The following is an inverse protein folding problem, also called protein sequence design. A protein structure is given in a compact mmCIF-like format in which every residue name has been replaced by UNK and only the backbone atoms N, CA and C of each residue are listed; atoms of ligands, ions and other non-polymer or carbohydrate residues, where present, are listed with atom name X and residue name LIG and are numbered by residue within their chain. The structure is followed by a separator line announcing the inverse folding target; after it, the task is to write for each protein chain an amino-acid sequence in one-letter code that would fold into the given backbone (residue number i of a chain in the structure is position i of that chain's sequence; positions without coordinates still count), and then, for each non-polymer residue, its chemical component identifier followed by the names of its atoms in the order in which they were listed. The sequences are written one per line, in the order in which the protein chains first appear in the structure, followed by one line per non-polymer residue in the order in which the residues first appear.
data_IF_717682706955
#
_entry.id   IF_717682706955
#
_cell.length_a   1.000
_cell.length_b   1.000
_cell.length_c   1.000
_cell.angle_alpha   90.00
_cell.angle_beta   90.00
_cell.angle_gamma   90.00
#
_symmetry.space_group_name_H-M   'P 1'
#
loop_
_entity.id
_entity.type
_entity.pdbx_description
1 polymer ?
2 non-polymer ?
3 non-polymer ?
4 water ?
#
# COMPACT_ATOMS: atom_id res chain seq x y z
N UNK A 1 -24.29 -0.05 2.65
CA UNK A 1 -22.79 -0.09 2.61
C UNK A 1 -22.29 -1.31 3.36
N UNK A 2 -22.88 -2.46 3.14
CA UNK A 2 -22.52 -3.67 3.86
C UNK A 2 -21.53 -4.44 3.00
N UNK A 3 -20.30 -4.71 3.52
CA UNK A 3 -19.33 -5.43 2.76
C UNK A 3 -19.65 -6.91 2.77
N UNK A 4 -19.24 -7.50 1.68
CA UNK A 4 -19.27 -8.98 1.54
C UNK A 4 -17.91 -9.43 1.04
N UNK A 5 -17.59 -10.73 1.10
CA UNK A 5 -16.29 -11.19 0.62
C UNK A 5 -16.00 -10.84 -0.82
N UNK A 6 -17.04 -10.68 -1.64
CA UNK A 6 -16.85 -10.27 -3.05
C UNK A 6 -16.19 -8.90 -3.21
N UNK A 7 -16.20 -8.04 -2.19
CA UNK A 7 -15.54 -6.71 -2.21
C UNK A 7 -13.99 -6.80 -2.04
N UNK A 8 -13.46 -7.95 -1.70
CA UNK A 8 -12.01 -8.24 -1.64
C UNK A 8 -11.34 -7.39 -0.54
N UNK A 9 -12.00 -7.17 0.56
CA UNK A 9 -11.38 -6.45 1.69
C UNK A 9 -10.54 -7.41 2.48
N UNK A 10 -9.30 -7.04 2.79
CA UNK A 10 -8.38 -7.89 3.56
C UNK A 10 -7.79 -7.08 4.70
N UNK A 11 -7.33 -7.78 5.73
CA UNK A 11 -6.74 -7.15 6.90
C UNK A 11 -5.53 -7.91 7.36
N UNK A 12 -4.49 -7.24 7.84
CA UNK A 12 -3.38 -7.95 8.48
C UNK A 12 -3.74 -8.47 9.83
N UNK A 13 -3.21 -9.63 10.22
CA UNK A 13 -3.40 -10.10 11.59
C UNK A 13 -2.96 -9.06 12.61
N UNK A 14 -1.91 -8.32 12.27
CA UNK A 14 -1.30 -7.36 13.18
C UNK A 14 -2.11 -6.07 13.31
N UNK A 15 -3.18 -5.92 12.57
CA UNK A 15 -4.01 -4.68 12.56
C UNK A 15 -4.97 -4.76 13.72
N UNK A 16 -6.02 -5.57 13.56
CA UNK A 16 -6.97 -5.83 14.63
C UNK A 16 -6.28 -6.50 15.82
N UNK A 17 -5.14 -7.17 15.61
CA UNK A 17 -4.40 -7.78 16.70
C UNK A 17 -3.45 -6.86 17.41
N UNK A 18 -3.35 -5.59 17.02
CA UNK A 18 -2.43 -4.67 17.70
C UNK A 18 -2.85 -4.50 19.15
N UNK A 19 -1.91 -4.76 20.08
CA UNK A 19 -2.20 -4.69 21.52
C UNK A 19 -2.10 -3.27 22.07
N UNK A 20 -1.68 -2.30 21.28
CA UNK A 20 -1.70 -0.91 21.72
C UNK A 20 -0.42 -0.41 22.32
N UNK A 21 0.68 -1.12 22.20
CA UNK A 21 1.98 -0.57 22.68
C UNK A 21 2.42 0.50 21.73
N UNK A 22 2.88 1.65 22.25
CA UNK A 22 3.38 2.78 21.45
C UNK A 22 4.67 3.26 22.14
N UNK A 23 5.25 4.48 21.63
CA UNK A 23 6.58 4.89 22.10
C UNK A 23 6.67 4.94 23.67
N UNK A 24 5.48 5.15 24.20
CA UNK A 24 5.27 5.85 25.47
C UNK A 24 4.26 5.09 26.30
N UNK A 25 3.86 3.93 25.82
CA UNK A 25 2.67 3.26 26.38
C UNK A 25 2.77 1.77 26.37
N UNK A 26 2.32 1.16 27.40
CA UNK A 26 2.15 -0.29 27.47
C UNK A 26 0.87 -0.75 26.76
N UNK A 27 0.71 -2.07 26.61
CA UNK A 27 -0.46 -2.64 25.90
C UNK A 27 -1.73 -2.24 26.59
N UNK A 28 -2.77 -1.97 25.84
CA UNK A 28 -4.10 -1.73 26.39
C UNK A 28 -5.08 -2.87 26.07
N UNK A 29 -4.65 -3.83 25.26
CA UNK A 29 -5.51 -4.98 24.88
C UNK A 29 -4.65 -6.22 25.02
N UNK A 30 -5.35 -7.32 25.34
CA UNK A 30 -4.72 -8.67 25.34
C UNK A 30 -4.45 -9.09 23.91
N UNK A 31 -3.53 -10.02 23.73
CA UNK A 31 -3.21 -10.62 22.44
C UNK A 31 -4.46 -11.33 21.92
N UNK A 32 -4.61 -11.33 20.61
CA UNK A 32 -5.68 -12.07 19.94
C UNK A 32 -5.10 -13.32 19.31
N UNK A 33 -5.81 -14.42 19.46
CA UNK A 33 -5.52 -15.63 18.70
C UNK A 33 -5.85 -15.35 17.24
N UNK A 34 -4.96 -15.64 16.30
CA UNK A 34 -5.30 -15.51 14.89
C UNK A 34 -6.60 -16.19 14.51
N UNK A 35 -6.90 -17.33 15.13
CA UNK A 35 -8.20 -18.01 14.81
C UNK A 35 -9.39 -17.11 15.12
N UNK A 36 -9.34 -16.41 16.26
CA UNK A 36 -10.44 -15.52 16.63
C UNK A 36 -10.50 -14.35 15.63
N UNK A 37 -9.37 -13.79 15.24
CA UNK A 37 -9.37 -12.68 14.28
C UNK A 37 -9.97 -13.09 12.97
N UNK A 38 -9.60 -14.28 12.47
CA UNK A 38 -10.18 -14.77 11.21
C UNK A 38 -11.71 -14.89 11.33
N UNK A 39 -12.17 -15.44 12.43
CA UNK A 39 -13.63 -15.59 12.63
C UNK A 39 -14.32 -14.22 12.70
N UNK A 40 -13.78 -13.29 13.49
CA UNK A 40 -14.43 -11.97 13.65
C UNK A 40 -14.40 -11.16 12.35
N UNK A 41 -13.28 -11.21 11.64
CA UNK A 41 -13.21 -10.48 10.34
C UNK A 41 -14.18 -11.06 9.33
N UNK A 42 -14.29 -12.40 9.29
CA UNK A 42 -15.23 -13.04 8.37
C UNK A 42 -16.65 -12.56 8.70
N UNK A 43 -16.99 -12.49 9.94
CA UNK A 43 -18.35 -12.09 10.33
C UNK A 43 -18.63 -10.65 9.88
N UNK A 44 -17.61 -9.78 9.84
CA UNK A 44 -17.77 -8.40 9.36
C UNK A 44 -17.86 -8.33 7.84
N UNK A 45 -17.58 -9.41 7.11
CA UNK A 45 -17.66 -9.38 5.66
C UNK A 45 -16.33 -9.25 4.96
N UNK A 46 -15.22 -9.42 5.69
CA UNK A 46 -13.89 -9.44 5.07
C UNK A 46 -13.75 -10.65 4.13
N UNK A 47 -12.91 -10.52 3.16
CA UNK A 47 -12.54 -11.57 2.19
C UNK A 47 -11.33 -12.37 2.67
N UNK A 48 -10.39 -11.75 3.37
CA UNK A 48 -9.19 -12.48 3.76
C UNK A 48 -8.34 -11.73 4.73
N UNK A 49 -7.27 -12.40 5.14
CA UNK A 49 -6.26 -11.86 6.05
C UNK A 49 -4.87 -12.03 5.41
N UNK A 50 -3.94 -11.31 6.04
CA UNK A 50 -2.54 -11.36 5.68
C UNK A 50 -1.72 -11.47 6.97
N UNK A 51 -0.45 -11.84 6.84
CA UNK A 51 0.36 -12.09 8.03
C UNK A 51 1.83 -11.82 7.75
N UNK A 52 2.52 -11.36 8.82
CA UNK A 52 3.99 -11.55 8.91
C UNK A 52 4.23 -12.94 9.47
N UNK A 53 5.34 -13.57 9.08
CA UNK A 53 5.75 -14.84 9.69
C UNK A 53 5.51 -14.85 11.18
N UNK A 54 6.00 -13.85 11.90
CA UNK A 54 6.03 -13.88 13.36
C UNK A 54 4.67 -13.51 13.95
N UNK A 55 3.68 -13.10 13.17
CA UNK A 55 2.31 -12.94 13.67
C UNK A 55 1.61 -14.30 13.75
N UNK A 56 1.95 -15.19 12.87
CA UNK A 56 1.27 -16.49 12.75
C UNK A 56 1.99 -17.52 13.59
N UNK A 57 3.29 -17.49 13.60
CA UNK A 57 4.10 -18.46 14.37
C UNK A 57 5.03 -17.65 15.26
N UNK A 58 4.93 -17.75 16.58
CA UNK A 58 5.80 -16.99 17.46
C UNK A 58 7.26 -17.21 17.07
N UNK A 59 8.03 -16.14 17.09
CA UNK A 59 9.47 -16.24 16.82
C UNK A 59 10.08 -17.31 17.69
N UNK A 60 10.96 -18.13 17.14
CA UNK A 60 11.68 -19.14 17.93
C UNK A 60 10.87 -20.43 18.14
N UNK A 61 9.73 -20.61 17.48
CA UNK A 61 8.88 -21.83 17.62
C UNK A 61 9.64 -23.06 17.12
N UNK A 62 9.40 -24.20 17.78
CA UNK A 62 9.81 -25.52 17.30
C UNK A 62 8.98 -25.90 16.07
N UNK A 63 9.46 -26.90 15.34
CA UNK A 63 8.71 -27.44 14.19
C UNK A 63 7.35 -27.96 14.62
N UNK A 64 7.19 -28.59 15.77
CA UNK A 64 5.87 -29.11 16.19
C UNK A 64 4.95 -27.93 16.52
N UNK A 65 5.45 -26.90 17.19
CA UNK A 65 4.66 -25.69 17.48
C UNK A 65 4.27 -25.00 16.17
N UNK A 66 5.17 -24.92 15.24
CA UNK A 66 4.89 -24.25 13.95
C UNK A 66 3.75 -24.99 13.25
N UNK A 67 3.86 -26.34 13.20
CA UNK A 67 2.81 -27.12 12.52
C UNK A 67 1.48 -26.90 13.19
N UNK A 68 1.37 -26.85 14.49
CA UNK A 68 0.10 -26.70 15.16
C UNK A 68 -0.47 -25.31 14.92
N UNK A 69 0.38 -24.26 14.97
CA UNK A 69 -0.11 -22.88 14.67
C UNK A 69 -0.69 -22.84 13.25
N UNK A 70 0.01 -23.41 12.31
CA UNK A 70 -0.48 -23.35 10.91
C UNK A 70 -1.77 -24.20 10.79
N UNK A 71 -1.82 -25.35 11.45
CA UNK A 71 -3.02 -26.22 11.36
C UNK A 71 -4.23 -25.50 11.87
N UNK A 72 -4.11 -24.85 13.02
CA UNK A 72 -5.27 -24.15 13.58
C UNK A 72 -5.70 -23.01 12.69
N UNK A 73 -4.71 -22.27 12.13
CA UNK A 73 -5.04 -21.17 11.21
C UNK A 73 -5.75 -21.68 9.95
N UNK A 74 -5.24 -22.76 9.40
CA UNK A 74 -5.87 -23.37 8.19
C UNK A 74 -7.31 -23.78 8.52
N UNK A 75 -7.57 -24.31 9.70
CA UNK A 75 -8.92 -24.70 10.06
C UNK A 75 -9.84 -23.50 10.12
N UNK A 76 -9.34 -22.37 10.68
CA UNK A 76 -10.14 -21.13 10.73
C UNK A 76 -10.44 -20.61 9.33
N UNK A 77 -9.48 -20.67 8.44
CA UNK A 77 -9.71 -20.24 7.06
C UNK A 77 -10.76 -21.14 6.41
N UNK A 78 -10.63 -22.46 6.65
CA UNK A 78 -11.59 -23.42 6.07
C UNK A 78 -12.96 -23.21 6.67
N UNK A 79 -13.09 -22.92 7.93
CA UNK A 79 -14.38 -22.76 8.62
C UNK A 79 -15.10 -21.51 8.10
N UNK A 80 -14.37 -20.49 7.63
CA UNK A 80 -14.93 -19.17 7.29
C UNK A 80 -14.98 -18.91 5.81
N UNK A 81 -14.20 -19.59 5.02
CA UNK A 81 -14.01 -19.25 3.63
C UNK A 81 -13.05 -18.07 3.39
N UNK A 82 -12.33 -17.66 4.42
CA UNK A 82 -11.36 -16.56 4.28
C UNK A 82 -10.15 -17.01 3.47
N UNK A 83 -9.57 -16.10 2.71
CA UNK A 83 -8.37 -16.33 1.91
C UNK A 83 -7.15 -15.64 2.55
N UNK A 84 -6.00 -15.97 2.05
CA UNK A 84 -4.71 -15.35 2.43
C UNK A 84 -4.06 -14.86 1.17
N UNK A 85 -4.32 -13.63 0.70
CA UNK A 85 -3.80 -13.23 -0.60
C UNK A 85 -2.36 -12.71 -0.56
N UNK A 86 -1.86 -12.38 0.64
CA UNK A 86 -0.56 -11.74 0.76
C UNK A 86 0.05 -12.17 2.09
N UNK A 87 1.38 -12.26 2.08
CA UNK A 87 2.12 -12.45 3.32
C UNK A 87 3.43 -11.66 3.24
N UNK A 88 4.10 -11.58 4.37
CA UNK A 88 5.31 -10.75 4.50
C UNK A 88 6.16 -11.31 5.63
N UNK A 89 7.38 -10.77 5.74
CA UNK A 89 8.36 -11.18 6.76
C UNK A 89 8.49 -10.08 7.77
N UNK A 90 8.63 -10.42 9.02
CA UNK A 90 9.01 -9.43 10.04
C UNK A 90 10.54 -9.30 10.07
N UNK A 91 11.06 -8.28 9.43
CA UNK A 91 12.50 -7.96 9.45
C UNK A 91 12.71 -6.67 10.23
N UNK A 92 11.92 -6.45 11.28
CA UNK A 92 12.02 -5.19 12.01
C UNK A 92 11.88 -5.31 13.51
N UNK A 93 11.20 -6.28 14.08
CA UNK A 93 10.96 -6.26 15.53
C UNK A 93 12.14 -6.76 16.34
N UNK A 94 12.72 -7.87 15.94
CA UNK A 94 13.78 -8.49 16.74
C UNK A 94 14.98 -7.56 16.76
N UNK A 95 15.65 -7.41 17.90
CA UNK A 95 16.83 -6.54 17.97
C UNK A 95 17.95 -6.88 17.00
N UNK A 96 18.00 -8.11 16.49
CA UNK A 96 19.05 -8.43 15.50
C UNK A 96 18.93 -7.51 14.26
N UNK A 97 17.70 -7.05 13.96
CA UNK A 97 17.45 -6.21 12.79
C UNK A 97 17.55 -4.72 13.10
N UNK A 98 18.24 -4.36 14.21
CA UNK A 98 18.30 -2.94 14.58
C UNK A 98 18.95 -2.06 13.54
N UNK A 99 19.83 -2.56 12.71
CA UNK A 99 20.39 -1.74 11.61
C UNK A 99 19.89 -2.21 10.26
N UNK A 100 18.85 -2.99 10.19
CA UNK A 100 18.36 -3.49 8.91
C UNK A 100 18.29 -4.99 8.88
N UNK A 101 17.58 -5.47 7.85
CA UNK A 101 17.63 -6.86 7.43
C UNK A 101 18.49 -6.98 6.19
N UNK A 102 17.93 -6.73 5.01
CA UNK A 102 18.69 -6.89 3.76
C UNK A 102 19.82 -5.89 3.63
N UNK A 103 19.80 -4.75 4.32
CA UNK A 103 20.89 -3.76 4.25
C UNK A 103 21.55 -3.54 5.59
N UNK A 104 21.41 -4.45 6.51
CA UNK A 104 22.22 -4.38 7.74
C UNK A 104 23.69 -4.23 7.40
N UNK A 105 24.43 -3.46 8.18
CA UNK A 105 25.88 -3.41 7.93
C UNK A 105 26.50 -4.79 8.16
N UNK A 106 26.02 -5.54 9.11
CA UNK A 106 26.55 -6.88 9.39
C UNK A 106 26.09 -7.89 8.33
N UNK A 107 27.06 -8.47 7.61
CA UNK A 107 26.72 -9.39 6.55
C UNK A 107 25.99 -10.65 7.05
N UNK A 108 26.32 -11.14 8.22
CA UNK A 108 25.66 -12.33 8.73
C UNK A 108 24.17 -12.03 8.98
N UNK A 109 23.83 -10.81 9.36
CA UNK A 109 22.41 -10.44 9.54
C UNK A 109 21.72 -10.38 8.18
N UNK A 110 22.36 -9.86 7.16
CA UNK A 110 21.75 -9.82 5.83
C UNK A 110 21.42 -11.21 5.33
N UNK A 111 22.35 -12.17 5.54
CA UNK A 111 22.12 -13.57 5.13
C UNK A 111 20.98 -14.18 5.93
N UNK A 112 20.92 -13.96 7.21
CA UNK A 112 19.81 -14.45 8.04
C UNK A 112 18.50 -13.86 7.58
N UNK A 113 18.46 -12.55 7.30
CA UNK A 113 17.20 -11.93 6.84
C UNK A 113 16.70 -12.65 5.57
N UNK A 114 17.59 -12.94 4.64
CA UNK A 114 17.18 -13.66 3.44
C UNK A 114 16.66 -15.05 3.75
N UNK A 115 17.32 -15.78 4.64
CA UNK A 115 16.82 -17.14 4.97
C UNK A 115 15.48 -17.06 5.67
N UNK A 116 15.26 -16.09 6.54
CA UNK A 116 13.98 -15.92 7.23
C UNK A 116 12.88 -15.62 6.21
N UNK A 117 13.16 -14.76 5.26
CA UNK A 117 12.20 -14.44 4.20
C UNK A 117 11.88 -15.68 3.39
N UNK A 118 12.91 -16.39 2.93
CA UNK A 118 12.68 -17.55 2.05
C UNK A 118 11.83 -18.59 2.77
N UNK A 119 12.05 -18.86 4.00
CA UNK A 119 11.23 -19.81 4.75
C UNK A 119 9.78 -19.39 4.71
N UNK A 120 9.50 -18.10 4.87
CA UNK A 120 8.10 -17.65 4.88
C UNK A 120 7.54 -17.56 3.46
N UNK A 121 8.31 -17.36 2.43
CA UNK A 121 7.77 -17.42 1.05
C UNK A 121 7.16 -18.81 0.84
N UNK A 122 7.85 -19.86 1.29
CA UNK A 122 7.33 -21.23 1.11
C UNK A 122 5.98 -21.35 1.82
N UNK A 123 5.86 -20.84 3.02
CA UNK A 123 4.59 -20.92 3.77
C UNK A 123 3.52 -20.09 3.08
N UNK A 124 3.85 -18.89 2.63
CA UNK A 124 2.89 -18.03 1.92
C UNK A 124 2.30 -18.79 0.72
N UNK A 125 3.15 -19.40 -0.07
CA UNK A 125 2.67 -20.16 -1.23
C UNK A 125 1.76 -21.29 -0.75
N UNK A 126 2.12 -22.02 0.27
CA UNK A 126 1.27 -23.12 0.80
C UNK A 126 -0.10 -22.61 1.19
N UNK A 127 -0.21 -21.38 1.70
CA UNK A 127 -1.50 -20.81 2.15
C UNK A 127 -2.20 -20.07 1.01
N UNK A 128 -1.67 -20.03 -0.18
CA UNK A 128 -2.31 -19.51 -1.38
C UNK A 128 -2.04 -18.04 -1.70
N UNK A 129 -1.02 -17.42 -1.08
CA UNK A 129 -0.75 -16.01 -1.34
C UNK A 129 -0.23 -15.76 -2.75
N UNK A 130 -0.67 -14.72 -3.40
CA UNK A 130 -0.26 -14.26 -4.74
C UNK A 130 0.80 -13.19 -4.67
N UNK A 131 0.91 -12.54 -3.53
CA UNK A 131 1.80 -11.39 -3.34
C UNK A 131 2.58 -11.58 -2.06
N UNK A 132 3.86 -11.21 -2.16
CA UNK A 132 4.76 -11.24 -0.99
C UNK A 132 5.27 -9.82 -0.80
N UNK A 133 4.89 -9.19 0.31
CA UNK A 133 5.26 -7.78 0.55
C UNK A 133 6.59 -7.74 1.28
N UNK A 134 7.38 -6.72 0.98
CA UNK A 134 8.61 -6.43 1.72
C UNK A 134 8.59 -4.96 2.15
N UNK A 135 8.51 -4.73 3.45
CA UNK A 135 8.63 -3.39 4.05
C UNK A 135 9.95 -3.34 4.80
N UNK A 136 10.91 -2.68 4.23
CA UNK A 136 12.25 -2.57 4.85
C UNK A 136 12.28 -1.45 5.86
N UNK A 137 11.55 -1.62 6.95
CA UNK A 137 11.40 -0.53 7.91
C UNK A 137 12.66 -0.25 8.68
N UNK A 138 13.60 -1.19 8.77
CA UNK A 138 14.87 -0.92 9.45
C UNK A 138 15.96 -0.53 8.48
N UNK A 139 15.69 -0.42 7.20
CA UNK A 139 16.74 -0.09 6.23
C UNK A 139 16.90 1.42 6.19
N UNK A 140 18.01 1.95 6.65
CA UNK A 140 18.15 3.42 6.71
C UNK A 140 19.11 3.80 7.80
N UNK A 141 18.91 4.97 8.38
CA UNK A 141 19.92 5.54 9.28
C UNK A 141 19.36 6.66 10.08
N UNK A 142 20.01 6.98 11.19
CA UNK A 142 19.80 8.20 11.98
C UNK A 142 20.97 9.16 11.77
N UNK A 143 22.05 8.76 11.16
CA UNK A 143 23.24 9.63 11.03
C UNK A 143 23.88 9.35 9.68
N UNK A 144 24.64 10.32 9.17
CA UNK A 144 25.13 10.26 7.81
C UNK A 144 26.23 9.25 7.55
N UNK A 145 27.09 8.98 8.51
CA UNK A 145 28.22 8.09 8.29
C UNK A 145 27.87 6.64 8.46
N UNK A 146 26.72 6.36 9.05
CA UNK A 146 26.32 5.01 9.44
C UNK A 146 25.98 4.13 8.27
N UNK A 147 25.59 4.74 7.14
CA UNK A 147 25.01 3.98 6.04
C UNK A 147 25.45 4.65 4.76
N UNK A 148 26.25 4.00 3.94
CA UNK A 148 26.58 4.44 2.57
C UNK A 148 25.45 3.95 1.71
N UNK A 149 24.62 4.87 1.19
CA UNK A 149 23.37 4.48 0.53
C UNK A 149 23.65 3.75 -0.78
N UNK A 150 24.67 4.10 -1.55
CA UNK A 150 24.98 3.33 -2.75
C UNK A 150 25.30 1.88 -2.41
N UNK A 151 26.12 1.66 -1.36
CA UNK A 151 26.41 0.29 -0.93
C UNK A 151 25.15 -0.39 -0.46
N UNK A 152 24.31 0.31 0.30
CA UNK A 152 23.06 -0.29 0.79
C UNK A 152 22.17 -0.66 -0.36
N UNK A 153 22.05 0.19 -1.38
CA UNK A 153 21.23 -0.17 -2.53
C UNK A 153 21.80 -1.37 -3.27
N UNK A 154 23.14 -1.47 -3.37
CA UNK A 154 23.73 -2.71 -3.93
C UNK A 154 23.29 -3.94 -3.13
N UNK A 155 23.30 -3.86 -1.82
CA UNK A 155 22.87 -4.98 -0.98
C UNK A 155 21.39 -5.25 -1.16
N UNK A 156 20.58 -4.21 -1.26
CA UNK A 156 19.13 -4.38 -1.41
C UNK A 156 18.85 -5.05 -2.77
N UNK A 157 19.51 -4.62 -3.82
CA UNK A 157 19.32 -5.27 -5.12
C UNK A 157 19.75 -6.72 -5.05
N UNK A 158 20.87 -7.04 -4.39
CA UNK A 158 21.30 -8.45 -4.29
C UNK A 158 20.21 -9.25 -3.64
N UNK A 159 19.68 -8.74 -2.54
CA UNK A 159 18.65 -9.47 -1.79
C UNK A 159 17.44 -9.72 -2.67
N UNK A 160 16.88 -8.67 -3.29
CA UNK A 160 15.68 -8.88 -4.12
C UNK A 160 15.99 -9.78 -5.28
N UNK A 161 17.17 -9.66 -5.89
CA UNK A 161 17.52 -10.57 -7.01
C UNK A 161 17.59 -12.01 -6.52
N UNK A 162 18.16 -12.28 -5.39
CA UNK A 162 18.21 -13.66 -4.83
C UNK A 162 16.79 -14.15 -4.57
N UNK A 163 15.90 -13.33 -4.05
CA UNK A 163 14.52 -13.78 -3.83
C UNK A 163 13.84 -14.13 -5.14
N UNK A 164 14.06 -13.35 -6.17
CA UNK A 164 13.52 -13.62 -7.51
C UNK A 164 14.09 -14.90 -8.07
N UNK A 165 15.36 -15.16 -7.88
CA UNK A 165 15.99 -16.43 -8.31
C UNK A 165 15.32 -17.53 -7.56
N UNK A 166 15.06 -17.38 -6.27
CA UNK A 166 14.44 -18.44 -5.48
C UNK A 166 13.05 -18.76 -6.01
N UNK A 167 12.16 -17.78 -6.16
CA UNK A 167 10.79 -18.15 -6.57
C UNK A 167 10.82 -18.69 -8.02
N UNK A 168 11.70 -18.24 -8.86
CA UNK A 168 11.80 -18.79 -10.23
C UNK A 168 12.26 -20.24 -10.14
N UNK A 169 13.19 -20.55 -9.27
CA UNK A 169 13.78 -21.91 -9.08
C UNK A 169 12.70 -22.87 -8.61
N UNK A 170 11.73 -22.44 -7.82
CA UNK A 170 10.67 -23.29 -7.26
C UNK A 170 9.46 -23.33 -8.19
N UNK A 171 9.42 -22.54 -9.21
CA UNK A 171 8.25 -22.47 -10.10
C UNK A 171 7.06 -21.80 -9.44
N UNK A 172 7.25 -20.93 -8.45
CA UNK A 172 6.12 -20.25 -7.77
C UNK A 172 5.59 -19.08 -8.62
N UNK A 173 4.31 -18.83 -8.52
CA UNK A 173 3.69 -17.71 -9.28
C UNK A 173 3.67 -16.39 -8.46
N UNK A 174 4.08 -16.45 -7.23
CA UNK A 174 4.02 -15.30 -6.32
C UNK A 174 4.87 -14.17 -6.89
N UNK A 175 4.45 -12.93 -6.65
CA UNK A 175 5.22 -11.74 -7.04
C UNK A 175 5.47 -10.92 -5.80
N UNK A 176 6.46 -10.05 -5.89
CA UNK A 176 6.87 -9.21 -4.76
C UNK A 176 6.30 -7.82 -4.86
N UNK A 177 6.01 -7.22 -3.73
CA UNK A 177 5.56 -5.82 -3.68
C UNK A 177 6.35 -5.10 -2.60
N UNK A 178 7.14 -4.14 -2.99
CA UNK A 178 7.98 -3.34 -2.09
C UNK A 178 7.18 -2.21 -1.56
N UNK A 179 7.20 -2.05 -0.22
CA UNK A 179 6.42 -1.03 0.47
C UNK A 179 7.32 0.12 0.89
N UNK A 180 7.17 1.30 0.28
CA UNK A 180 7.93 2.45 0.72
C UNK A 180 7.42 3.03 2.00
N UNK A 181 8.32 3.71 2.72
CA UNK A 181 7.95 4.58 3.85
C UNK A 181 9.09 5.56 4.06
N UNK A 182 8.80 6.84 4.39
CA UNK A 182 9.92 7.78 4.36
C UNK A 182 10.79 7.76 5.61
N UNK A 183 10.21 7.43 6.73
CA UNK A 183 10.89 7.46 8.03
C UNK A 183 10.00 6.67 9.00
N UNK A 184 10.57 6.30 10.13
CA UNK A 184 9.89 5.70 11.29
C UNK A 184 9.73 4.20 11.06
N UNK A 185 10.60 3.35 11.66
CA UNK A 185 11.38 3.66 12.86
C UNK A 185 12.76 4.26 12.62
N UNK A 186 13.31 4.16 11.41
CA UNK A 186 14.64 4.79 11.17
C UNK A 186 14.44 6.27 10.89
N UNK A 187 15.48 7.06 11.15
CA UNK A 187 15.38 8.49 10.94
C UNK A 187 15.06 8.83 9.50
N UNK A 188 15.68 8.11 8.56
CA UNK A 188 15.29 8.10 7.15
C UNK A 188 15.34 6.67 6.71
N UNK A 189 14.34 6.23 5.95
CA UNK A 189 14.26 4.86 5.42
C UNK A 189 14.62 4.89 3.95
N UNK A 190 15.35 3.88 3.50
CA UNK A 190 15.70 3.74 2.10
C UNK A 190 14.45 3.39 1.27
N UNK A 191 14.44 3.84 0.04
CA UNK A 191 13.23 3.75 -0.85
C UNK A 191 12.07 4.44 -0.14
N UNK A 192 12.17 5.77 0.09
CA UNK A 192 11.23 6.42 0.98
C UNK A 192 9.85 6.70 0.41
N UNK A 193 9.67 6.63 -0.90
CA UNK A 193 8.41 6.91 -1.58
C UNK A 193 8.13 5.90 -2.66
N UNK A 194 6.92 5.94 -3.17
CA UNK A 194 6.55 5.15 -4.35
C UNK A 194 7.55 5.37 -5.48
N UNK A 195 7.91 6.61 -5.76
CA UNK A 195 8.80 6.84 -6.86
C UNK A 195 10.16 6.16 -6.68
N UNK A 196 10.74 6.29 -5.48
CA UNK A 196 12.05 5.68 -5.24
C UNK A 196 11.98 4.17 -5.41
N UNK A 197 10.89 3.56 -4.94
CA UNK A 197 10.74 2.11 -5.09
C UNK A 197 10.56 1.72 -6.56
N UNK A 198 9.73 2.44 -7.30
CA UNK A 198 9.57 2.15 -8.73
C UNK A 198 10.92 2.25 -9.45
N UNK A 199 11.70 3.27 -9.13
CA UNK A 199 12.99 3.49 -9.79
C UNK A 199 13.91 2.32 -9.51
N UNK A 200 13.96 1.89 -8.25
CA UNK A 200 14.81 0.77 -7.81
C UNK A 200 14.44 -0.49 -8.57
N UNK A 201 13.16 -0.78 -8.68
CA UNK A 201 12.70 -2.03 -9.31
C UNK A 201 13.24 -2.12 -10.74
N UNK A 202 13.33 -1.01 -11.44
CA UNK A 202 13.80 -1.05 -12.85
C UNK A 202 15.24 -1.53 -12.91
N UNK A 203 16.01 -1.53 -11.85
CA UNK A 203 17.41 -2.00 -11.85
C UNK A 203 17.56 -3.42 -11.34
N UNK A 204 16.48 -4.10 -11.01
CA UNK A 204 16.52 -5.51 -10.61
C UNK A 204 16.73 -6.39 -11.86
N UNK A 205 17.23 -7.59 -11.64
CA UNK A 205 17.50 -8.49 -12.78
C UNK A 205 16.22 -8.88 -13.50
N UNK A 206 15.14 -9.12 -12.77
CA UNK A 206 13.86 -9.61 -13.34
C UNK A 206 12.76 -8.64 -12.90
N UNK A 207 12.75 -7.40 -13.44
CA UNK A 207 11.83 -6.38 -12.90
C UNK A 207 10.38 -6.78 -12.93
N UNK A 208 9.99 -7.68 -13.83
CA UNK A 208 8.57 -8.09 -13.96
C UNK A 208 8.06 -8.77 -12.69
N UNK A 209 8.94 -9.32 -11.84
CA UNK A 209 8.53 -10.00 -10.62
C UNK A 209 8.22 -9.04 -9.48
N UNK A 210 8.45 -7.72 -9.66
CA UNK A 210 8.35 -6.78 -8.53
C UNK A 210 7.49 -5.59 -8.88
N UNK A 211 6.67 -5.21 -7.90
CA UNK A 211 5.88 -4.01 -7.94
C UNK A 211 5.96 -3.29 -6.62
N UNK A 212 5.02 -2.38 -6.43
CA UNK A 212 4.93 -1.65 -5.16
C UNK A 212 3.67 -2.03 -4.39
N UNK A 213 3.80 -1.86 -3.06
CA UNK A 213 2.69 -1.92 -2.09
C UNK A 213 2.61 -0.57 -1.40
N UNK A 214 2.06 0.46 -2.03
CA UNK A 214 2.01 1.79 -1.39
C UNK A 214 1.01 1.81 -0.25
N UNK A 215 1.29 2.61 0.76
CA UNK A 215 0.38 2.78 1.88
C UNK A 215 -0.03 4.24 1.99
N UNK A 216 -1.34 4.49 2.12
CA UNK A 216 -1.88 5.86 2.19
C UNK A 216 -1.02 6.71 3.12
N UNK A 217 -0.91 6.28 4.37
CA UNK A 217 -0.28 7.14 5.35
C UNK A 217 1.20 7.36 5.07
N UNK A 218 1.88 6.39 4.46
CA UNK A 218 3.33 6.53 4.23
C UNK A 218 3.61 7.66 3.26
N UNK A 219 2.90 7.73 2.15
CA UNK A 219 3.17 8.83 1.23
C UNK A 219 2.78 10.16 1.87
N UNK A 220 1.71 10.15 2.68
CA UNK A 220 1.26 11.38 3.33
C UNK A 220 2.23 11.81 4.42
N UNK A 221 3.06 10.94 4.96
CA UNK A 221 4.17 11.30 5.90
C UNK A 221 5.23 12.13 5.22
N UNK A 222 5.30 12.10 3.93
CA UNK A 222 6.20 13.01 3.16
C UNK A 222 5.37 14.17 2.59
N UNK A 223 4.10 14.33 2.96
CA UNK A 223 3.30 15.44 2.41
C UNK A 223 2.96 15.20 0.96
N UNK A 224 3.09 14.01 0.43
CA UNK A 224 2.83 13.76 -1.00
C UNK A 224 1.33 13.43 -1.21
N UNK A 225 0.92 13.55 -2.47
CA UNK A 225 -0.45 13.22 -2.89
C UNK A 225 -0.54 11.75 -3.18
N UNK A 226 -1.26 11.01 -2.33
CA UNK A 226 -1.30 9.58 -2.47
C UNK A 226 -1.98 9.17 -3.78
N UNK A 227 -3.15 9.72 -4.16
CA UNK A 227 -3.70 9.37 -5.47
C UNK A 227 -2.73 9.62 -6.62
N UNK A 228 -1.96 10.69 -6.60
CA UNK A 228 -1.01 10.93 -7.70
C UNK A 228 0.04 9.81 -7.73
N UNK A 229 0.56 9.41 -6.58
CA UNK A 229 1.54 8.33 -6.56
C UNK A 229 0.97 7.00 -7.03
N UNK A 230 -0.24 6.72 -6.64
CA UNK A 230 -0.94 5.54 -7.16
C UNK A 230 -1.10 5.63 -8.66
N UNK A 231 -1.45 6.78 -9.18
CA UNK A 231 -1.55 6.94 -10.64
C UNK A 231 -0.21 6.63 -11.30
N UNK A 232 0.90 7.11 -10.74
CA UNK A 232 2.20 6.77 -11.35
C UNK A 232 2.48 5.28 -11.26
N UNK A 233 2.16 4.63 -10.17
CA UNK A 233 2.34 3.18 -10.06
C UNK A 233 1.48 2.44 -11.09
N UNK A 234 0.24 2.86 -11.25
CA UNK A 234 -0.64 2.26 -12.27
C UNK A 234 -0.07 2.52 -13.65
N UNK A 235 0.40 3.73 -13.93
CA UNK A 235 0.99 4.06 -15.24
C UNK A 235 2.15 3.14 -15.51
N UNK A 236 2.93 2.78 -14.52
CA UNK A 236 4.10 1.89 -14.66
C UNK A 236 3.67 0.41 -14.70
N UNK A 237 2.43 0.08 -14.46
CA UNK A 237 2.01 -1.33 -14.40
C UNK A 237 2.44 -2.05 -13.14
N UNK A 238 2.65 -1.34 -12.04
CA UNK A 238 3.33 -1.87 -10.85
C UNK A 238 2.49 -1.82 -9.60
N UNK A 239 1.21 -1.55 -9.67
CA UNK A 239 0.40 -1.55 -8.46
C UNK A 239 -0.01 -2.98 -8.15
N UNK A 240 0.82 -3.71 -7.42
CA UNK A 240 0.57 -5.16 -7.20
C UNK A 240 -0.30 -5.36 -5.98
N UNK A 241 -0.33 -4.40 -5.07
CA UNK A 241 -1.06 -4.50 -3.78
C UNK A 241 -1.18 -3.07 -3.28
N UNK A 242 -2.05 -2.83 -2.32
CA UNK A 242 -2.17 -1.49 -1.72
C UNK A 242 -2.52 -1.65 -0.26
N UNK A 243 -2.05 -0.74 0.56
CA UNK A 243 -2.39 -0.66 1.97
C UNK A 243 -3.20 0.60 2.22
N UNK A 244 -4.39 0.42 2.77
CA UNK A 244 -5.34 1.51 2.98
C UNK A 244 -5.44 1.81 4.47
N UNK A 245 -5.38 3.11 4.80
CA UNK A 245 -5.52 3.60 6.18
C UNK A 245 -5.70 5.11 6.10
N UNK A 246 -5.58 5.75 7.24
CA UNK A 246 -5.68 7.21 7.33
C UNK A 246 -4.50 7.80 8.09
N UNK A 247 -4.22 9.05 7.77
CA UNK A 247 -3.08 9.78 8.30
C UNK A 247 -3.44 11.24 8.27
N UNK A 248 -3.12 11.94 9.35
CA UNK A 248 -3.18 13.45 9.30
C UNK A 248 -1.86 14.14 8.98
N UNK A 249 -1.37 14.04 7.77
CA UNK A 249 -0.22 14.83 7.30
C UNK A 249 1.08 14.36 7.89
N UNK A 250 1.92 15.33 8.27
CA UNK A 250 3.34 14.99 8.36
C UNK A 250 3.54 14.86 9.85
N UNK A 251 3.67 13.64 10.28
CA UNK A 251 3.80 13.34 11.70
C UNK A 251 4.09 11.85 11.75
N UNK A 252 4.24 11.29 12.91
CA UNK A 252 4.37 9.87 13.09
C UNK A 252 3.28 9.10 12.33
N UNK A 253 3.57 7.88 12.02
CA UNK A 253 2.67 6.95 11.31
C UNK A 253 1.46 6.66 12.17
N UNK A 254 0.28 7.19 11.85
CA UNK A 254 -0.88 7.02 12.73
C UNK A 254 -1.65 5.75 12.46
N UNK A 255 -1.72 5.27 11.25
CA UNK A 255 -2.45 4.03 10.92
C UNK A 255 -3.89 4.16 11.36
N UNK A 256 -4.56 5.27 11.11
CA UNK A 256 -5.98 5.40 11.43
C UNK A 256 -6.79 4.52 10.48
N UNK A 257 -8.05 4.28 10.82
CA UNK A 257 -8.89 3.51 9.91
C UNK A 257 -9.03 4.23 8.60
N UNK A 258 -9.26 3.49 7.51
CA UNK A 258 -9.43 4.11 6.19
C UNK A 258 -10.66 4.99 6.19
N UNK A 259 -10.53 6.15 5.57
CA UNK A 259 -11.52 7.21 5.56
C UNK A 259 -11.21 8.29 6.55
N UNK A 260 -10.64 7.92 7.69
CA UNK A 260 -10.12 8.94 8.62
C UNK A 260 -8.86 9.59 8.01
N UNK A 261 -8.36 10.60 8.65
CA UNK A 261 -7.26 11.34 8.07
C UNK A 261 -7.77 12.22 6.96
N UNK A 262 -7.16 12.14 5.80
CA UNK A 262 -7.49 13.00 4.67
C UNK A 262 -8.62 12.39 3.85
N UNK A 263 -9.83 12.82 4.20
CA UNK A 263 -11.06 12.27 3.59
C UNK A 263 -11.13 12.52 2.11
N UNK A 264 -10.85 13.72 1.64
CA UNK A 264 -10.90 13.99 0.20
C UNK A 264 -9.86 13.17 -0.55
N UNK A 265 -8.67 12.96 0.02
CA UNK A 265 -7.70 12.09 -0.63
C UNK A 265 -8.25 10.67 -0.71
N UNK A 266 -8.96 10.24 0.29
CA UNK A 266 -9.56 8.90 0.26
C UNK A 266 -10.57 8.82 -0.89
N UNK A 267 -11.39 9.83 -1.04
CA UNK A 267 -12.34 9.89 -2.18
C UNK A 267 -11.62 9.79 -3.51
N UNK A 268 -10.58 10.60 -3.74
CA UNK A 268 -9.91 10.55 -5.03
C UNK A 268 -9.16 9.24 -5.21
N UNK A 269 -8.67 8.64 -4.14
CA UNK A 269 -8.04 7.33 -4.26
C UNK A 269 -9.05 6.30 -4.76
N UNK A 270 -10.20 6.23 -4.10
CA UNK A 270 -11.20 5.22 -4.48
C UNK A 270 -11.64 5.48 -5.93
N UNK A 271 -11.87 6.71 -6.28
CA UNK A 271 -12.23 7.09 -7.66
C UNK A 271 -11.20 6.51 -8.63
N UNK A 272 -9.92 6.65 -8.33
CA UNK A 272 -8.86 6.16 -9.21
C UNK A 272 -8.80 4.65 -9.24
N UNK A 273 -8.83 3.99 -8.11
CA UNK A 273 -8.76 2.52 -8.10
C UNK A 273 -9.89 1.94 -8.93
N UNK A 274 -11.09 2.47 -8.71
CA UNK A 274 -12.27 1.96 -9.40
C UNK A 274 -12.23 2.31 -10.88
N UNK A 275 -11.85 3.50 -11.27
CA UNK A 275 -11.83 3.88 -12.71
C UNK A 275 -10.70 3.16 -13.44
N UNK A 276 -9.64 2.79 -12.74
CA UNK A 276 -8.54 2.05 -13.35
C UNK A 276 -8.87 0.56 -13.39
N UNK A 277 -9.87 0.09 -12.69
CA UNK A 277 -10.16 -1.36 -12.64
C UNK A 277 -9.08 -2.10 -11.85
N UNK A 278 -8.49 -1.51 -10.82
CA UNK A 278 -7.54 -2.26 -9.96
C UNK A 278 -8.26 -3.49 -9.45
N UNK A 279 -7.62 -4.63 -9.59
CA UNK A 279 -8.24 -5.94 -9.32
C UNK A 279 -7.67 -6.59 -8.06
N UNK A 280 -6.70 -5.97 -7.40
CA UNK A 280 -6.08 -6.62 -6.25
C UNK A 280 -6.91 -6.43 -4.98
N UNK A 281 -6.42 -7.01 -3.87
CA UNK A 281 -7.06 -6.86 -2.56
C UNK A 281 -7.16 -5.37 -2.16
N UNK A 282 -8.24 -5.02 -1.49
CA UNK A 282 -8.32 -3.74 -0.79
C UNK A 282 -7.92 -4.05 0.65
N UNK A 283 -6.63 -3.91 0.94
CA UNK A 283 -6.03 -4.36 2.22
C UNK A 283 -5.95 -3.18 3.17
N UNK A 284 -6.35 -3.38 4.39
CA UNK A 284 -6.25 -2.37 5.43
C UNK A 284 -5.06 -2.68 6.31
N UNK A 285 -4.13 -1.73 6.39
CA UNK A 285 -2.98 -1.80 7.32
C UNK A 285 -3.21 -0.65 8.27
N UNK A 286 -3.92 -0.90 9.34
CA UNK A 286 -4.37 0.15 10.27
C UNK A 286 -4.25 -0.39 11.67
N UNK A 287 -4.37 0.50 12.63
CA UNK A 287 -4.35 0.14 14.04
C UNK A 287 -5.55 0.72 14.72
N UNK A 288 -6.46 -0.06 15.26
CA UNK A 288 -7.52 0.51 16.09
C UNK A 288 -6.85 1.28 17.22
N UNK A 289 -7.22 2.53 17.50
CA UNK A 289 -6.52 3.28 18.54
C UNK A 289 -6.50 2.50 19.86
N UNK A 290 -5.48 2.76 20.64
CA UNK A 290 -5.28 2.03 21.91
C UNK A 290 -6.30 2.43 22.95
N UNK A 291 -7.05 3.49 22.72
CA UNK A 291 -8.19 3.87 23.56
C UNK A 291 -9.30 2.82 23.56
N UNK A 292 -9.32 1.98 22.53
CA UNK A 292 -10.45 1.08 22.28
C UNK A 292 -10.31 -0.27 22.97
N UNK A 293 -11.44 -0.84 23.34
CA UNK A 293 -11.53 -2.25 23.75
C UNK A 293 -11.78 -3.07 22.49
N UNK A 294 -11.99 -4.39 22.66
CA UNK A 294 -12.20 -5.25 21.48
C UNK A 294 -13.44 -4.87 20.70
N UNK A 295 -14.51 -4.43 21.34
CA UNK A 295 -15.67 -3.96 20.57
C UNK A 295 -15.27 -2.82 19.64
N UNK A 296 -14.43 -1.92 20.14
CA UNK A 296 -13.95 -0.82 19.33
C UNK A 296 -13.02 -1.27 18.21
N UNK A 297 -12.25 -2.30 18.44
CA UNK A 297 -11.42 -2.88 17.36
C UNK A 297 -12.30 -3.30 16.20
N UNK A 298 -13.37 -4.04 16.50
CA UNK A 298 -14.22 -4.55 15.40
C UNK A 298 -15.01 -3.40 14.77
N UNK A 299 -15.40 -2.41 15.54
CA UNK A 299 -16.05 -1.24 14.97
C UNK A 299 -15.11 -0.51 14.04
N UNK A 300 -13.86 -0.37 14.40
CA UNK A 300 -12.89 0.36 13.56
C UNK A 300 -12.63 -0.40 12.26
N UNK A 301 -12.48 -1.73 12.34
CA UNK A 301 -12.33 -2.56 11.14
C UNK A 301 -13.55 -2.46 10.23
N UNK A 302 -14.75 -2.51 10.82
CA UNK A 302 -15.96 -2.37 10.01
C UNK A 302 -15.97 -1.01 9.33
N UNK A 303 -15.51 0.03 10.02
CA UNK A 303 -15.52 1.37 9.46
C UNK A 303 -14.60 1.51 8.27
N UNK A 304 -13.47 0.81 8.24
CA UNK A 304 -12.60 0.79 7.09
C UNK A 304 -13.38 0.43 5.83
N UNK A 305 -14.13 -0.68 5.91
CA UNK A 305 -14.84 -1.20 4.75
C UNK A 305 -16.03 -0.30 4.42
N UNK A 306 -16.73 0.17 5.43
CA UNK A 306 -17.89 1.03 5.19
C UNK A 306 -17.44 2.27 4.43
N UNK A 307 -16.36 2.89 4.90
CA UNK A 307 -15.92 4.12 4.27
C UNK A 307 -15.50 3.89 2.82
N UNK A 308 -14.81 2.79 2.55
CA UNK A 308 -14.48 2.47 1.15
C UNK A 308 -15.76 2.42 0.32
N UNK A 309 -16.75 1.70 0.83
CA UNK A 309 -18.00 1.51 0.04
C UNK A 309 -18.78 2.82 -0.12
N UNK A 310 -18.79 3.69 0.85
CA UNK A 310 -19.46 4.98 0.68
C UNK A 310 -18.74 5.74 -0.42
N UNK A 311 -17.40 5.84 -0.31
CA UNK A 311 -16.63 6.62 -1.28
C UNK A 311 -16.76 6.00 -2.69
N UNK A 312 -16.81 4.70 -2.78
CA UNK A 312 -17.02 4.07 -4.09
C UNK A 312 -18.34 4.53 -4.72
N UNK A 313 -19.39 4.56 -3.95
CA UNK A 313 -20.71 4.99 -4.46
C UNK A 313 -20.61 6.44 -4.90
N UNK A 314 -20.01 7.33 -4.09
CA UNK A 314 -20.00 8.75 -4.42
C UNK A 314 -19.11 9.02 -5.62
N UNK A 315 -17.97 8.36 -5.72
CA UNK A 315 -17.08 8.56 -6.88
C UNK A 315 -17.77 8.09 -8.15
N UNK A 316 -18.45 6.95 -8.11
CA UNK A 316 -19.16 6.44 -9.28
C UNK A 316 -20.25 7.44 -9.69
N UNK A 317 -20.96 7.99 -8.75
CA UNK A 317 -22.06 8.94 -9.03
C UNK A 317 -21.47 10.19 -9.64
N UNK A 318 -20.31 10.67 -9.14
CA UNK A 318 -19.62 11.83 -9.70
C UNK A 318 -19.32 11.54 -11.17
N UNK A 319 -18.68 10.44 -11.48
CA UNK A 319 -18.23 10.22 -12.85
C UNK A 319 -19.40 10.00 -13.83
N UNK A 320 -20.51 9.49 -13.33
CA UNK A 320 -21.69 9.18 -14.15
C UNK A 320 -22.57 10.37 -14.29
N UNK A 321 -22.42 11.45 -13.58
CA UNK A 321 -23.35 12.59 -13.62
C UNK A 321 -23.13 13.33 -14.92
N UNK A 322 -24.17 13.51 -15.79
CA UNK A 322 -24.00 14.28 -17.01
C UNK A 322 -23.45 15.70 -16.78
N UNK A 323 -23.82 16.31 -15.67
CA UNK A 323 -23.33 17.66 -15.38
C UNK A 323 -21.82 17.64 -15.10
N UNK A 324 -21.35 16.60 -14.44
CA UNK A 324 -19.90 16.40 -14.22
C UNK A 324 -19.23 16.11 -15.54
N UNK A 325 -19.82 15.28 -16.38
CA UNK A 325 -19.23 14.97 -17.67
C UNK A 325 -19.08 16.23 -18.53
N UNK A 326 -20.06 17.12 -18.47
CA UNK A 326 -20.00 18.42 -19.17
C UNK A 326 -18.88 19.27 -18.55
N UNK A 327 -18.78 19.29 -17.22
CA UNK A 327 -17.74 20.09 -16.53
C UNK A 327 -16.34 19.54 -16.89
N UNK A 328 -16.19 18.26 -17.02
CA UNK A 328 -14.90 17.67 -17.40
C UNK A 328 -14.50 18.13 -18.79
N UNK A 329 -15.46 18.17 -19.73
CA UNK A 329 -15.18 18.73 -21.06
C UNK A 329 -14.87 20.22 -20.96
N UNK A 330 -15.59 20.97 -20.15
CA UNK A 330 -15.35 22.40 -20.04
C UNK A 330 -13.90 22.65 -19.53
N UNK A 331 -13.39 21.75 -18.69
CA UNK A 331 -12.04 21.85 -18.10
C UNK A 331 -11.00 21.16 -18.97
N UNK A 332 -11.39 20.64 -20.15
CA UNK A 332 -10.47 20.05 -21.14
C UNK A 332 -9.80 18.78 -20.62
N UNK A 333 -10.47 18.00 -19.77
CA UNK A 333 -9.91 16.69 -19.41
C UNK A 333 -9.91 15.76 -20.62
N UNK A 334 -10.83 15.94 -21.56
CA UNK A 334 -10.82 15.19 -22.81
C UNK A 334 -9.56 15.51 -23.61
N UNK A 335 -9.20 16.75 -23.67
CA UNK A 335 -8.02 17.16 -24.45
C UNK A 335 -6.73 16.69 -23.78
N UNK A 336 -6.71 16.61 -22.44
CA UNK A 336 -5.52 16.07 -21.74
C UNK A 336 -5.22 14.66 -22.20
N UNK A 337 -6.27 13.89 -22.52
CA UNK A 337 -6.14 12.49 -22.91
C UNK A 337 -5.81 12.32 -24.41
N UNK A 338 -5.70 13.37 -25.18
CA UNK A 338 -5.38 13.25 -26.62
C UNK A 338 -3.90 13.55 -26.84
N UNK A 339 -3.22 12.74 -27.70
CA UNK A 339 -1.81 12.98 -27.96
C UNK A 339 -1.52 14.41 -28.34
N UNK A 340 -0.38 14.90 -27.84
CA UNK A 340 0.07 16.25 -28.16
C UNK A 340 0.42 16.40 -29.66
N UNK A 341 1.10 15.42 -30.18
CA UNK A 341 1.68 15.55 -31.54
C UNK A 341 1.75 14.19 -32.23
N UNK A 342 0.61 13.58 -32.43
CA UNK A 342 0.57 12.33 -33.22
C UNK A 342 0.94 12.61 -34.69
N UNK A 343 0.89 13.85 -35.11
CA UNK A 343 1.35 14.28 -36.46
C UNK A 343 2.87 14.18 -36.55
N UNK A 344 3.63 14.05 -35.45
CA UNK A 344 5.07 13.83 -35.49
C UNK A 344 5.84 15.11 -35.31
N UNK A 345 7.11 14.91 -34.99
CA UNK A 345 8.01 16.03 -34.69
C UNK A 345 8.08 17.03 -35.86
N UNK A 346 8.31 16.56 -37.10
CA UNK A 346 8.49 17.51 -38.20
C UNK A 346 7.24 18.35 -38.44
N UNK A 347 6.09 17.72 -38.32
CA UNK A 347 4.82 18.41 -38.50
C UNK A 347 4.66 19.50 -37.42
N UNK A 348 5.05 19.13 -36.18
CA UNK A 348 4.99 20.13 -35.06
C UNK A 348 5.92 21.30 -35.36
N UNK A 349 7.14 21.02 -35.81
CA UNK A 349 8.11 22.07 -36.13
C UNK A 349 7.60 22.98 -37.25
N UNK A 350 6.83 22.41 -38.18
CA UNK A 350 6.33 23.15 -39.36
C UNK A 350 4.97 23.77 -39.10
N UNK A 351 4.38 23.60 -37.92
CA UNK A 351 3.03 24.09 -37.62
C UNK A 351 3.10 25.50 -37.06
N UNK A 352 2.74 26.52 -37.85
CA UNK A 352 2.78 27.90 -37.36
C UNK A 352 1.75 28.13 -36.25
N UNK A 353 0.70 27.31 -36.21
CA UNK A 353 -0.30 27.44 -35.12
C UNK A 353 0.30 27.13 -33.76
N UNK A 354 1.44 26.45 -33.75
CA UNK A 354 2.12 26.05 -32.49
C UNK A 354 3.15 27.07 -32.06
N UNK A 355 3.41 28.14 -32.80
CA UNK A 355 4.43 29.10 -32.34
C UNK A 355 4.18 30.45 -32.94
N UNK A 356 4.50 30.60 -34.23
CA UNK A 356 4.54 31.92 -34.88
C UNK A 356 3.16 32.54 -34.83
N UNK A 357 2.11 31.76 -34.98
CA UNK A 357 0.72 32.25 -35.06
C UNK A 357 -0.09 31.74 -33.86
N UNK A 358 0.55 31.34 -32.77
CA UNK A 358 -0.19 30.94 -31.55
C UNK A 358 -0.52 32.21 -30.78
N UNK A 359 -1.80 32.39 -30.50
CA UNK A 359 -2.25 33.57 -29.77
C UNK A 359 -2.17 33.25 -28.28
N UNK A 360 -1.05 33.53 -27.68
CA UNK A 360 -0.80 33.17 -26.27
C UNK A 360 -1.79 33.90 -25.39
N UNK A 361 -2.15 35.13 -25.67
CA UNK A 361 -3.06 35.87 -24.77
C UNK A 361 -4.45 35.26 -24.82
N UNK A 362 -4.93 34.85 -25.97
CA UNK A 362 -6.27 34.26 -26.05
C UNK A 362 -6.28 32.94 -25.27
N UNK A 363 -5.22 32.14 -25.43
CA UNK A 363 -5.13 30.88 -24.69
C UNK A 363 -5.06 31.18 -23.20
N UNK A 364 -4.26 32.13 -22.79
CA UNK A 364 -4.10 32.43 -21.37
C UNK A 364 -5.42 32.89 -20.76
N UNK A 365 -6.26 33.58 -21.54
CA UNK A 365 -7.49 34.14 -20.98
C UNK A 365 -8.52 33.04 -20.73
N UNK A 366 -8.38 31.87 -21.31
CA UNK A 366 -9.42 30.81 -21.19
C UNK A 366 -9.34 30.23 -19.78
N UNK A 367 -10.33 30.40 -18.96
CA UNK A 367 -10.33 29.81 -17.62
C UNK A 367 -10.37 28.32 -17.69
N UNK A 368 -9.85 27.64 -16.68
CA UNK A 368 -9.88 26.17 -16.66
C UNK A 368 -11.16 25.60 -16.09
N UNK A 369 -11.96 26.39 -15.38
CA UNK A 369 -13.23 25.95 -14.80
C UNK A 369 -13.02 24.84 -13.76
N UNK A 370 -11.84 24.80 -13.12
CA UNK A 370 -11.58 23.74 -12.16
C UNK A 370 -12.34 23.89 -10.85
N UNK A 371 -12.65 25.10 -10.44
CA UNK A 371 -13.37 25.28 -9.15
C UNK A 371 -14.80 24.75 -9.25
N UNK A 372 -15.48 25.01 -10.36
CA UNK A 372 -16.84 24.46 -10.52
C UNK A 372 -16.77 22.95 -10.54
N UNK A 373 -15.80 22.38 -11.26
CA UNK A 373 -15.66 20.94 -11.29
C UNK A 373 -15.43 20.39 -9.87
N UNK A 374 -14.55 21.04 -9.11
CA UNK A 374 -14.23 20.53 -7.76
C UNK A 374 -15.42 20.70 -6.82
N UNK A 375 -16.27 21.73 -6.99
CA UNK A 375 -17.42 21.86 -6.11
C UNK A 375 -18.48 20.80 -6.50
N UNK A 376 -18.57 20.40 -7.76
CA UNK A 376 -19.41 19.26 -8.10
C UNK A 376 -18.88 18.02 -7.39
N UNK A 377 -17.54 17.85 -7.34
CA UNK A 377 -16.98 16.69 -6.66
C UNK A 377 -17.31 16.75 -5.15
N UNK A 378 -17.17 17.92 -4.57
CA UNK A 378 -17.49 18.07 -3.13
C UNK A 378 -18.97 17.74 -2.86
N UNK A 379 -19.84 18.29 -3.72
CA UNK A 379 -21.29 18.04 -3.56
C UNK A 379 -21.57 16.53 -3.67
N UNK A 380 -20.95 15.84 -4.59
CA UNK A 380 -21.15 14.40 -4.70
C UNK A 380 -20.64 13.69 -3.46
N UNK A 381 -19.44 14.02 -2.99
CA UNK A 381 -18.88 13.35 -1.80
C UNK A 381 -19.82 13.54 -0.63
N UNK A 382 -20.33 14.73 -0.41
CA UNK A 382 -21.15 15.04 0.77
C UNK A 382 -22.61 14.65 0.55
N UNK A 383 -22.99 14.19 -0.60
CA UNK A 383 -24.46 13.93 -0.80
C UNK A 383 -25.22 15.23 -0.72
N UNK A 384 -24.76 16.28 -1.36
CA UNK A 384 -25.37 17.59 -1.31
C UNK A 384 -25.63 18.01 -2.75
N UNK A 385 -26.13 17.23 -3.69
CA UNK A 385 -26.42 17.61 -5.12
C UNK A 385 -27.85 18.15 -5.29
X LIG B 1 1.79 2.84 8.44
X LIG C 1 1.74 -1.12 5.49
X LIG D 1 4.49 -0.42 8.97
X LIG D 1 4.17 -1.11 7.65
X LIG D 1 3.98 -2.61 7.79
X LIG D 1 3.97 -3.35 6.45
X LIG D 1 4.31 -4.81 6.37
X LIG D 1 4.71 0.98 8.84
X LIG D 1 3.01 -0.58 7.09
X LIG D 1 2.76 -2.85 8.53
X LIG D 1 2.78 -3.14 5.69
X LIG D 1 5.40 -5.08 7.23
X LIG D 1 5.30 -0.84 9.35
X LIG D 1 3.74 -0.57 9.59
X LIG D 1 4.93 -0.94 7.02
X LIG D 1 4.72 -2.97 8.34
X LIG D 1 4.70 -2.92 5.93
X LIG D 1 4.55 -5.05 5.45
X LIG D 1 3.53 -5.35 6.65
X LIG D 1 5.14 1.12 8.12
X LIG D 1 2.69 0.02 7.58
X LIG D 1 2.42 -2.10 8.72
X LIG D 1 2.24 -2.64 6.10
X LIG D 1 5.58 -5.90 7.18
X LIG E 1 -5.35 9.97 5.20
#
# INVERSE_FOLDING_TARGET
YQPTPEDRFTFGLWTVGWQGRDPFGDATRRALDPVESVRRLAELGAHGVTFHDDDLIPFGSSDSEREEHVKRFRQALDDTGMKVPMATTNLFTHPVFKDGGFTANDRDVRRYALRKTIRNIDLAVELGAETYVAWGGREGAESGGAKDVRDALDRMKEAFDLLGEYVTSQGYDIRFAIEPKPNEPRGDILLPTVGHALAFIERLERPELYGVNPEVGHEQMAGLNFPHGIAQALWAGKLFHIDLNGQNGIKYDQDLRFGAGDLRAAFWLVDLLESAGYSGPRHFDFKPPRTEDFDGVWASAAGCMRNYLILKERAAAFRADPEVQEALRASRLDELARPTAADGLQALLDDRSAFEEFDVDAAAARGMAFERLDQLAMDHLLGAR
MG MG
MG MG
XYL C1 C2 C3 C4 C5 O1 O2 O3 O4 O5 H11 H12 H2 H3 H4 H51 H52 HO1 HO2 HO3 HO4 HO5
MG MG
#
